data_IF_752385170698
#
_entry.id   IF_752385170698
#
_cell.length_a   1.000
_cell.length_b   1.000
_cell.length_c   1.000
_cell.angle_alpha   90.00
_cell.angle_beta   90.00
_cell.angle_gamma   90.00
#
_symmetry.space_group_name_H-M   'P 1'
#
loop_
_entity.id
_entity.type
_entity.pdbx_description
1 polymer ?
#
# COMPACT_ATOMS: atom_id res chain seq x y z
N UNK A 1 2.82 -37.32 -105.86
CA UNK A 1 3.45 -36.66 -105.29
C UNK A 1 2.45 -36.55 -103.62
N UNK A 2 2.56 -36.98 -102.90
CA UNK A 2 1.31 -36.77 -101.69
C UNK A 2 2.54 -36.40 -100.47
N UNK A 3 1.61 -35.01 -99.95
CA UNK A 3 1.98 -34.46 -98.84
C UNK A 3 2.06 -35.47 -97.49
N UNK A 4 3.01 -35.17 -96.49
CA UNK A 4 3.17 -35.90 -95.53
C UNK A 4 1.89 -35.52 -94.33
N UNK A 5 1.64 -36.35 -93.49
CA UNK A 5 0.73 -35.96 -92.82
C UNK A 5 1.42 -35.47 -91.35
N UNK A 6 0.09 -34.64 -90.52
CA UNK A 6 1.25 -34.24 -89.49
C UNK A 6 1.00 -34.94 -87.89
N UNK A 7 2.14 -34.97 -87.69
CA UNK A 7 2.35 -35.89 -85.97
C UNK A 7 1.11 -35.03 -84.47
N UNK A 8 0.77 -36.19 -83.83
CA UNK A 8 0.10 -35.69 -82.90
C UNK A 8 0.96 -35.24 -81.92
N UNK A 9 1.18 -33.98 -81.53
CA UNK A 9 1.43 -33.58 -80.42
C UNK A 9 0.67 -32.59 -79.31
N UNK A 10 -0.13 -33.08 -78.18
CA UNK A 10 -1.20 -32.57 -77.60
C UNK A 10 -1.34 -33.34 -76.40
N UNK A 11 -0.85 -34.78 -75.96
CA UNK A 11 -1.20 -35.27 -74.78
C UNK A 11 -0.37 -35.13 -73.64
N UNK A 12 0.57 -34.79 -73.87
CA UNK A 12 1.79 -34.29 -72.57
C UNK A 12 1.82 -34.17 -71.28
N UNK A 13 0.89 -32.41 -71.74
CA UNK A 13 0.85 -30.91 -71.36
C UNK A 13 -0.19 -31.05 -70.15
N UNK A 14 -1.53 -31.63 -70.20
CA UNK A 14 -2.64 -31.57 -69.40
C UNK A 14 -2.48 -32.26 -67.68
N UNK A 15 -1.69 -33.86 -68.22
CA UNK A 15 -1.63 -34.88 -66.87
C UNK A 15 -0.75 -34.18 -66.28
N UNK A 16 0.55 -33.31 -66.43
CA UNK A 16 1.43 -32.62 -65.64
C UNK A 16 0.84 -31.11 -64.62
N UNK A 17 -0.04 -30.44 -65.36
CA UNK A 17 -0.89 -29.41 -64.77
C UNK A 17 -1.79 -30.19 -63.65
N UNK A 18 -2.40 -30.84 -64.37
CA UNK A 18 -3.37 -31.60 -63.19
C UNK A 18 -2.57 -32.35 -61.74
N UNK A 19 -1.22 -32.90 -62.22
CA UNK A 19 -0.95 -33.86 -60.83
C UNK A 19 -0.33 -32.50 -59.90
N UNK A 20 0.73 -31.69 -60.61
CA UNK A 20 1.27 -30.32 -59.74
C UNK A 20 -0.18 -29.63 -59.10
N UNK A 21 -0.96 -29.56 -59.66
CA UNK A 21 -2.51 -28.55 -59.05
C UNK A 21 -2.80 -29.36 -57.38
N UNK A 22 -2.94 -30.52 -57.72
CA UNK A 22 -3.13 -31.53 -56.60
C UNK A 22 -2.49 -31.86 -55.61
N UNK A 23 -1.26 -31.85 -55.77
CA UNK A 23 0.42 -32.05 -54.85
C UNK A 23 0.15 -30.04 -54.36
N UNK A 24 -0.29 -29.17 -54.76
CA UNK A 24 -0.26 -28.07 -54.24
C UNK A 24 -1.29 -27.62 -53.15
N UNK A 25 -2.19 -28.29 -53.66
CA UNK A 25 -3.45 -28.36 -52.92
C UNK A 25 -3.28 -29.44 -50.76
N UNK A 26 -2.75 -30.56 -51.05
CA UNK A 26 -2.55 -31.23 -50.58
C UNK A 26 -1.26 -30.91 -49.50
N UNK A 27 -0.24 -30.15 -49.72
CA UNK A 27 0.70 -29.58 -49.25
C UNK A 27 0.18 -28.20 -48.11
N UNK A 28 -0.57 -27.30 -49.01
CA UNK A 28 -1.05 -26.24 -48.48
C UNK A 28 -2.19 -26.76 -47.47
N UNK A 29 -3.25 -27.66 -47.29
CA UNK A 29 -4.08 -28.38 -46.44
C UNK A 29 -3.32 -28.90 -45.33
N UNK A 30 -2.14 -29.78 -45.19
CA UNK A 30 -1.57 -30.19 -44.35
C UNK A 30 -0.47 -28.91 -43.49
N UNK A 31 -0.56 -27.91 -44.01
CA UNK A 31 0.64 -26.76 -43.33
C UNK A 31 -0.80 -26.11 -42.76
N UNK A 32 -1.89 -26.17 -42.56
CA UNK A 32 -2.84 -25.74 -42.24
C UNK A 32 -3.20 -26.19 -40.68
N UNK A 33 -3.27 -27.49 -40.73
CA UNK A 33 -3.86 -28.63 -39.97
C UNK A 33 -2.46 -28.54 -38.98
N UNK A 34 -1.41 -28.44 -39.17
CA UNK A 34 -0.07 -28.25 -38.29
C UNK A 34 0.22 -26.72 -37.28
N UNK A 35 -0.19 -25.79 -37.96
CA UNK A 35 -0.07 -24.82 -37.17
C UNK A 35 -1.32 -24.97 -36.10
N UNK A 36 -2.40 -25.34 -36.01
CA UNK A 36 -3.38 -25.58 -35.12
C UNK A 36 -3.00 -26.17 -34.10
N UNK A 37 -2.30 -26.84 -33.69
CA UNK A 37 -1.85 -28.05 -32.37
C UNK A 37 -0.63 -27.40 -32.09
N UNK A 38 -0.06 -26.42 -31.53
CA UNK A 38 0.70 -25.77 -31.08
C UNK A 38 0.95 -26.46 -29.50
N UNK A 39 1.44 -26.74 -28.71
CA UNK A 39 0.95 -26.90 -27.79
C UNK A 39 0.87 -26.06 -26.89
N UNK A 40 -0.11 -25.60 -26.10
CA UNK A 40 0.08 -24.24 -25.36
C UNK A 40 0.78 -24.09 -24.66
N UNK A 41 1.65 -24.26 -24.01
CA UNK A 41 2.39 -24.28 -22.93
C UNK A 41 2.01 -23.43 -21.56
N UNK A 42 1.52 -24.26 -20.86
CA UNK A 42 1.06 -23.12 -19.26
C UNK A 42 1.64 -22.14 -18.97
N UNK A 43 0.78 -21.47 -18.88
CA UNK A 43 1.88 -20.00 -18.29
C UNK A 43 2.46 -20.32 -17.40
N UNK A 44 3.82 -20.37 -16.44
CA UNK A 44 4.18 -20.21 -15.22
C UNK A 44 3.13 -19.78 -14.40
N UNK A 45 2.80 -19.94 -13.04
CA UNK A 45 1.85 -19.94 -12.17
C UNK A 45 2.58 -18.15 -11.55
N UNK A 46 1.15 -17.77 -11.08
CA UNK A 46 1.64 -16.61 -10.16
C UNK A 46 1.65 -17.07 -8.92
N UNK A 47 3.14 -16.45 -8.84
CA UNK A 47 4.13 -16.85 -7.12
C UNK A 47 3.44 -16.20 -6.09
N UNK A 48 3.00 -16.15 -5.43
CA UNK A 48 2.19 -14.74 -4.34
C UNK A 48 2.92 -15.28 -3.09
N UNK A 49 3.73 -13.98 -2.40
CA UNK A 49 4.35 -13.84 -0.95
C UNK A 49 2.77 -14.09 -0.43
N UNK A 50 3.16 -15.02 0.78
CA UNK A 50 2.00 -15.30 1.71
C UNK A 50 2.57 -15.42 3.15
N UNK A 51 1.66 -15.04 4.38
CA UNK A 51 2.25 -15.54 5.56
C UNK A 51 0.52 -16.35 5.52
N UNK A 52 1.00 -17.77 5.92
CA UNK A 52 0.02 -18.73 6.54
C UNK A 52 -0.91 -18.45 7.66
N UNK A 53 -0.93 -17.22 7.88
CA UNK A 53 -1.74 -17.46 9.23
C UNK A 53 -2.47 -15.64 9.84
N UNK A 54 -2.87 -14.92 8.40
CA UNK A 54 -2.36 -13.38 8.71
C UNK A 54 -3.92 -13.03 7.87
N UNK A 55 -5.02 -13.78 8.61
CA UNK A 55 -6.35 -12.82 8.33
C UNK A 55 -6.46 -11.67 8.76
N UNK A 56 -7.35 -11.05 8.28
CA UNK A 56 -8.09 -11.33 6.86
C UNK A 56 -7.45 -11.03 5.40
N UNK A 57 -5.96 -11.06 5.46
CA UNK A 57 -5.10 -10.94 4.32
C UNK A 57 -4.89 -11.80 3.70
N UNK A 58 -4.70 -12.86 4.28
CA UNK A 58 -3.76 -14.20 3.89
C UNK A 58 -3.83 -15.78 4.79
N UNK A 59 -4.26 -16.36 3.92
CA UNK A 59 -4.25 -17.54 5.06
C UNK A 59 -3.86 -18.97 4.30
N UNK A 60 -3.64 -19.83 5.03
CA UNK A 60 -3.40 -21.16 4.37
C UNK A 60 -4.28 -22.00 4.60
N UNK A 61 -5.40 -21.79 4.83
CA UNK A 61 -7.01 -22.26 5.28
C UNK A 61 -7.43 -22.18 3.91
N UNK A 62 -7.63 -23.66 3.01
CA UNK A 62 -8.35 -23.48 1.69
C UNK A 62 -9.81 -22.78 1.78
N UNK A 63 -10.41 -22.99 3.00
CA UNK A 63 -11.65 -22.59 3.12
C UNK A 63 -11.85 -20.84 3.37
N UNK A 64 -10.89 -20.15 3.61
CA UNK A 64 -10.49 -18.71 4.19
C UNK A 64 -9.34 -18.62 4.21
N UNK A 65 -9.08 -17.73 3.00
CA UNK A 65 -7.67 -17.88 2.05
C UNK A 65 -6.99 -16.08 2.53
N UNK A 66 -8.22 -15.53 2.63
CA UNK A 66 -7.88 -14.07 2.63
C UNK A 66 -8.15 -13.27 1.63
N UNK A 67 -8.18 -11.96 1.76
CA UNK A 67 -8.26 -10.75 0.31
C UNK A 67 -7.25 -10.98 -0.37
N UNK A 68 -6.23 -10.64 -0.20
CA UNK A 68 -5.30 -11.29 -1.08
C UNK A 68 -5.19 -12.24 -1.88
N UNK A 69 -4.76 -13.68 -1.40
CA UNK A 69 -4.98 -14.58 -2.11
C UNK A 69 -6.26 -14.89 -2.95
N UNK A 70 -7.61 -14.40 -2.73
CA UNK A 70 -8.87 -14.59 -3.21
C UNK A 70 -8.57 -13.74 -4.55
N UNK A 71 -8.50 -12.11 -4.42
CA UNK A 71 -7.89 -11.60 -5.54
C UNK A 71 -7.10 -11.70 -6.62
N UNK A 72 -5.37 -12.09 -5.92
CA UNK A 72 -4.78 -12.86 -6.83
C UNK A 72 -5.31 -13.86 -7.39
N UNK A 73 -6.17 -14.91 -7.15
CA UNK A 73 -6.95 -16.04 -8.04
C UNK A 73 -7.32 -15.51 -9.16
N UNK A 74 -8.14 -14.37 -8.87
CA UNK A 74 -9.02 -13.41 -9.91
C UNK A 74 -7.75 -13.17 -10.72
N UNK A 75 -6.98 -12.61 -10.05
CA UNK A 75 -5.99 -11.97 -11.15
C UNK A 75 -5.35 -12.86 -12.36
N UNK A 76 -4.72 -14.25 -11.65
CA UNK A 76 -4.52 -14.99 -12.65
C UNK A 76 -5.22 -15.74 -13.25
N UNK A 77 -6.21 -16.13 -12.89
CA UNK A 77 -7.69 -16.47 -14.07
C UNK A 77 -7.57 -15.54 -14.92
N UNK A 78 -7.95 -14.27 -14.91
CA UNK A 78 -7.44 -13.45 -15.97
C UNK A 78 -6.67 -13.11 -17.06
N UNK A 79 -5.05 -13.18 -16.02
CA UNK A 79 -4.02 -13.45 -17.11
C UNK A 79 -3.76 -14.78 -17.66
N UNK A 80 -4.76 -16.01 -17.32
CA UNK A 80 -5.08 -17.33 -18.14
C UNK A 80 -3.45 -18.09 -17.19
N UNK A 81 -3.27 -17.77 -16.03
CA UNK A 81 -2.45 -19.08 -15.29
C UNK A 81 -2.99 -19.32 -13.64
N UNK A 82 -2.49 -19.98 -13.21
CA UNK A 82 -2.74 -20.95 -12.05
C UNK A 82 -1.78 -19.37 -10.99
N UNK A 83 -2.56 -19.57 -9.45
CA UNK A 83 -1.46 -18.91 -8.72
C UNK A 83 -1.00 -19.73 -7.74
N UNK A 84 -0.15 -19.71 -7.20
CA UNK A 84 0.64 -20.63 -6.29
C UNK A 84 0.88 -19.57 -4.94
N UNK A 85 0.41 -19.99 -3.74
CA UNK A 85 0.75 -19.43 -2.66
C UNK A 85 2.40 -19.42 -1.81
N UNK A 86 2.97 -18.82 -1.88
CA UNK A 86 4.25 -19.02 -1.11
C UNK A 86 4.59 -18.74 0.46
N UNK A 87 4.51 -19.80 0.94
CA UNK A 87 4.70 -19.18 2.61
C UNK A 87 5.34 -18.72 3.19
N UNK A 88 5.27 -17.35 4.14
CA UNK A 88 6.25 -17.64 5.05
C UNK A 88 5.99 -16.60 6.10
N UNK A 89 6.15 -16.85 7.40
CA UNK A 89 5.67 -16.94 8.65
C UNK A 89 6.31 -15.35 8.72
N UNK A 90 5.63 -14.52 8.12
CA UNK A 90 6.07 -12.92 8.49
C UNK A 90 5.19 -11.91 7.46
N UNK A 91 4.93 -10.81 7.61
CA UNK A 91 3.56 -10.35 7.05
C UNK A 91 4.54 -8.66 6.88
N UNK A 92 5.93 -8.46 7.85
CA UNK A 92 6.38 -7.35 7.68
C UNK A 92 7.16 -6.90 6.76
N UNK A 93 7.38 -5.58 5.97
CA UNK A 93 8.82 -5.08 5.11
C UNK A 93 9.98 -6.08 5.24
N UNK A 94 10.04 -6.87 6.76
CA UNK A 94 11.38 -7.68 6.75
C UNK A 94 11.17 -9.00 5.96
N UNK A 95 9.70 -9.54 5.44
CA UNK A 95 9.38 -10.53 5.07
C UNK A 95 10.05 -10.29 2.89
N UNK A 96 9.92 -9.26 2.61
CA UNK A 96 10.22 -9.03 1.35
C UNK A 96 11.87 -9.24 1.14
N UNK A 97 12.82 -9.21 1.82
CA UNK A 97 14.22 -9.80 1.61
C UNK A 97 14.24 -11.42 1.44
N UNK A 98 13.83 -12.15 2.27
CA UNK A 98 13.75 -13.63 1.85
C UNK A 98 12.55 -13.98 1.01
N UNK A 99 12.01 -13.14 0.46
CA UNK A 99 10.92 -13.65 -0.20
C UNK A 99 10.75 -13.14 -1.65
N UNK A 100 10.48 -11.76 -1.89
CA UNK A 100 10.43 -11.19 -2.99
C UNK A 100 11.21 -10.94 -4.02
N UNK A 101 12.46 -10.11 -2.75
CA UNK A 101 13.45 -9.69 -3.76
C UNK A 101 14.45 -10.74 -3.65
N UNK A 102 14.59 -12.23 -3.13
CA UNK A 102 15.29 -13.38 -3.33
C UNK A 102 14.71 -14.55 -4.47
N UNK A 103 13.47 -13.59 -4.81
CA UNK A 103 12.57 -14.96 -6.30
C UNK A 103 12.11 -15.84 -5.67
N UNK A 104 11.53 -16.07 -4.53
CA UNK A 104 11.02 -16.82 -4.37
C UNK A 104 9.37 -16.70 -4.28
N UNK A 105 8.61 -15.26 -4.31
CA UNK A 105 7.51 -15.50 -5.20
C UNK A 105 8.06 -14.03 -5.81
N UNK A 106 7.03 -13.82 -6.76
CA UNK A 106 6.58 -12.75 -8.04
C UNK A 106 5.94 -11.65 -7.65
N UNK A 107 4.88 -11.79 -6.42
CA UNK A 107 4.30 -10.26 -5.88
C UNK A 107 3.84 -10.82 -4.61
N UNK A 108 3.88 -9.14 -3.46
CA UNK A 108 3.33 -8.96 -2.24
C UNK A 108 2.69 -8.22 -2.03
N UNK A 109 1.15 -8.65 -1.64
CA UNK A 109 0.03 -7.99 -1.52
C UNK A 109 0.23 -6.79 -0.79
N UNK A 110 -0.49 -5.61 -0.45
CA UNK A 110 -0.93 -4.55 0.69
C UNK A 110 0.52 -4.29 0.81
N UNK A 111 1.45 -3.41 0.49
CA UNK A 111 2.46 -3.01 1.01
C UNK A 111 2.15 -1.13 0.66
N UNK A 112 2.20 -0.64 1.40
CA UNK A 112 1.80 0.56 1.68
C UNK A 112 2.46 1.60 0.93
N UNK A 113 1.85 2.47 0.18
CA UNK A 113 2.60 3.55 -0.50
C UNK A 113 2.61 4.76 -0.38
N UNK A 114 3.69 5.29 0.09
CA UNK A 114 3.61 6.51 0.64
C UNK A 114 4.07 7.27 -0.23
N UNK A 115 3.85 8.56 -0.33
CA UNK A 115 5.56 9.24 -1.32
C UNK A 115 6.23 9.87 -0.81
N UNK A 116 6.43 9.62 0.56
CA UNK A 116 7.70 10.31 1.24
C UNK A 116 8.13 8.90 1.36
N UNK A 117 8.33 7.45 1.03
CA UNK A 117 8.75 6.58 1.39
C UNK A 117 8.69 5.56 0.00
N UNK A 118 8.90 6.20 -1.10
CA UNK A 118 8.85 4.80 -2.35
C UNK A 118 9.88 4.04 -2.35
N UNK A 119 9.69 2.89 -2.20
CA UNK A 119 10.67 1.58 -2.20
C UNK A 119 11.44 1.63 -2.92
N UNK A 120 12.35 1.43 -2.32
CA UNK A 120 14.35 1.34 -2.93
C UNK A 120 14.09 0.98 -4.37
N UNK A 121 14.87 1.23 -5.74
CA UNK A 121 14.95 0.85 -6.66
C UNK A 121 14.89 -0.43 -7.03
N UNK A 122 15.26 -1.23 -5.66
CA UNK A 122 14.76 -2.73 -5.87
C UNK A 122 13.34 -3.34 -6.08
N UNK A 123 12.06 -2.66 -5.54
CA UNK A 123 10.80 -2.76 -5.36
C UNK A 123 10.44 -1.54 -6.60
N UNK A 124 9.34 -2.12 -7.05
CA UNK A 124 8.10 -1.57 -7.91
C UNK A 124 6.42 -1.58 -7.32
N UNK A 125 6.12 -0.73 -7.09
CA UNK A 125 4.38 -1.00 -6.98
C UNK A 125 3.65 -1.21 -8.07
N UNK A 126 2.41 -1.69 -7.98
CA UNK A 126 1.14 -1.68 -8.82
C UNK A 126 0.38 0.77 -8.44
N UNK A 127 -0.34 0.55 -9.14
CA UNK A 127 -1.38 1.76 -8.67
C UNK A 127 -1.77 1.03 -7.30
N UNK A 128 -2.58 1.89 -6.45
CA UNK A 128 -3.22 0.82 -5.20
C UNK A 128 -4.64 0.63 -5.83
N UNK A 129 -4.38 -0.37 -5.05
CA UNK A 129 -5.70 -1.31 -5.35
C UNK A 129 -7.17 -0.65 -4.68
N UNK A 130 -6.64 -0.76 -2.88
CA UNK A 130 -7.38 -0.34 -2.00
C UNK A 130 -7.40 0.97 -1.11
N UNK A 131 -7.79 1.62 -0.70
CA UNK A 131 -6.84 2.39 0.76
C UNK A 131 -7.70 1.84 2.17
N UNK A 132 -6.42 1.66 3.24
CA UNK A 132 -6.64 1.21 4.68
C UNK A 132 -6.18 1.99 5.28
N UNK A 133 -6.97 1.78 6.53
CA UNK A 133 -6.48 2.46 7.48
C UNK A 133 -6.90 1.59 8.83
N UNK A 134 -6.71 2.83 10.15
CA UNK A 134 -7.10 2.46 11.14
C UNK A 134 -8.13 2.52 11.61
N UNK A 135 -8.73 2.21 11.94
CA UNK A 135 -10.36 2.28 12.45
C UNK A 135 -10.88 2.07 14.13
N UNK A 136 -11.85 2.92 14.59
CA UNK A 136 -12.57 2.31 16.34
C UNK A 136 -13.83 1.54 16.01
N UNK A 137 -13.31 0.58 16.77
CA UNK A 137 -14.44 -0.29 16.90
C UNK A 137 -15.57 -0.25 18.00
N UNK A 138 -16.19 0.19 18.05
CA UNK A 138 -16.84 0.81 18.94
C UNK A 138 -18.60 0.88 19.02
N UNK A 139 -19.08 1.18 19.91
CA UNK A 139 -20.51 0.92 20.27
C UNK A 139 -21.10 1.47 19.01
N UNK A 140 -22.45 1.15 18.98
CA UNK A 140 -22.99 1.90 17.43
C UNK A 140 -23.99 3.14 18.43
N UNK A 141 -24.29 3.05 19.44
CA UNK A 141 -24.79 4.51 20.12
C UNK A 141 -23.63 5.52 20.19
N UNK A 142 -22.20 5.33 20.17
CA UNK A 142 -21.09 5.82 20.26
C UNK A 142 -20.85 6.94 18.92
N UNK A 143 -21.35 8.17 19.09
CA UNK A 143 -20.72 9.38 18.18
C UNK A 143 -19.20 10.08 18.27
N UNK A 144 -18.78 9.55 17.22
CA UNK A 144 -17.19 10.15 16.75
C UNK A 144 -17.24 10.52 15.68
N UNK A 145 -16.53 12.02 16.03
CA UNK A 145 -16.58 12.96 14.91
C UNK A 145 -15.10 13.84 15.49
N UNK A 146 -14.74 13.30 16.06
CA UNK A 146 -13.05 14.15 16.17
C UNK A 146 -12.48 13.18 17.78
N UNK A 147 -11.04 13.50 17.76
CA UNK A 147 -10.79 12.89 19.01
C UNK A 147 -10.90 12.89 20.06
N UNK A 148 -11.23 14.07 20.74
CA UNK A 148 -11.89 14.79 21.82
C UNK A 148 -12.84 13.94 22.10
N UNK A 149 -13.58 13.22 21.47
CA UNK A 149 -14.80 12.44 21.81
C UNK A 149 -14.38 10.90 22.27
N UNK A 150 -13.27 10.74 22.47
CA UNK A 150 -12.58 9.87 23.20
C UNK A 150 -11.98 9.92 24.50
N UNK A 151 -12.60 11.69 25.19
CA UNK A 151 -11.99 11.83 26.24
C UNK A 151 -12.84 11.24 27.56
N UNK A 152 -12.33 10.95 28.92
CA UNK A 152 -12.81 9.81 29.89
C UNK A 152 -13.21 8.65 29.19
N UNK A 153 -13.32 8.02 27.63
CA UNK A 153 -13.01 6.83 27.01
C UNK A 153 -11.52 5.79 28.28
N UNK A 154 -12.10 4.62 27.95
CA UNK A 154 -11.03 3.40 28.13
C UNK A 154 -11.03 2.98 26.61
N UNK A 155 -9.69 3.61 25.74
CA UNK A 155 -9.05 3.40 24.58
C UNK A 155 -8.37 1.92 24.77
N UNK A 156 -8.76 0.93 23.90
CA UNK A 156 -7.76 0.08 23.32
C UNK A 156 -7.10 0.34 22.33
N UNK A 157 -5.46 -0.21 22.35
CA UNK A 157 -4.53 0.61 20.80
C UNK A 157 -3.51 -0.80 20.92
N UNK A 158 -3.21 -0.80 20.05
CA UNK A 158 -2.01 -1.89 19.35
C UNK A 158 -0.57 -1.18 19.78
N UNK A 159 0.36 -2.06 20.07
CA UNK A 159 1.71 -1.48 20.56
C UNK A 159 2.25 -1.10 19.54
N UNK A 160 3.09 0.17 19.75
CA UNK A 160 4.18 0.75 18.70
C UNK A 160 3.40 1.08 17.22
N UNK A 161 2.05 1.31 17.37
CA UNK A 161 1.10 1.90 16.15
C UNK A 161 0.74 3.21 16.73
N UNK A 162 0.44 3.47 15.09
CA UNK A 162 0.06 5.11 14.89
C UNK A 162 -0.73 5.42 15.92
N UNK A 163 -1.96 5.16 16.62
CA UNK A 163 -3.07 5.05 17.39
C UNK A 163 -2.17 4.99 19.19
N UNK A 164 -1.35 4.32 19.18
CA UNK A 164 -0.95 4.56 20.62
C UNK A 164 0.07 5.76 20.14
N UNK A 165 0.91 6.35 19.39
CA UNK A 165 1.37 7.47 19.28
C UNK A 165 0.13 8.59 19.73
N UNK A 166 -0.54 8.80 19.03
CA UNK A 166 -1.68 9.93 18.43
C UNK A 166 -2.05 9.84 19.75
N UNK A 167 -2.57 8.75 20.59
CA UNK A 167 -3.26 8.76 22.50
C UNK A 167 -2.41 8.96 23.37
N UNK A 168 -1.12 8.78 22.92
CA UNK A 168 -0.12 8.82 24.35
C UNK A 168 0.29 10.19 24.66
N UNK A 169 -0.21 11.48 24.03
CA UNK A 169 0.25 12.81 24.84
C UNK A 169 -1.76 13.32 25.31
N UNK A 170 -2.56 12.85 25.49
CA UNK A 170 -3.93 12.76 25.67
C UNK A 170 -4.07 12.20 27.07
N UNK A 171 -3.73 13.15 28.35
CA UNK A 171 -3.97 12.80 29.72
C UNK A 171 -5.42 12.41 29.92
N UNK A 172 -6.36 13.00 28.79
CA UNK A 172 -8.32 12.68 29.05
C UNK A 172 -8.61 11.21 28.61
N UNK A 173 -7.74 10.41 28.14
CA UNK A 173 -8.06 9.40 27.33
C UNK A 173 -7.20 7.96 28.25
N UNK A 174 -7.82 6.77 29.16
CA UNK A 174 -7.13 6.33 29.46
C UNK A 174 -7.00 4.73 28.47
N UNK A 175 -5.89 4.94 27.76
CA UNK A 175 -5.31 3.89 27.01
C UNK A 175 -4.60 2.62 27.78
N UNK A 176 -5.13 1.32 26.53
CA UNK A 176 -4.58 0.23 27.11
C UNK A 176 -4.28 -0.11 26.22
N UNK A 177 -2.56 -0.30 26.07
CA UNK A 177 -1.96 -1.17 24.78
C UNK A 177 -1.55 -3.04 25.10
N UNK A 178 -2.51 -3.46 23.96
CA UNK A 178 -2.63 -4.59 23.48
C UNK A 178 -1.26 -4.84 23.18
N UNK A 179 -1.10 -6.42 23.18
CA UNK A 179 0.39 -6.69 21.75
C UNK A 179 -0.33 -6.58 19.94
N UNK A 180 -1.47 -7.04 19.91
CA UNK A 180 -2.03 -7.05 18.18
C UNK A 180 -2.98 -6.42 18.88
N UNK A 181 -3.56 -6.01 17.41
CA UNK A 181 -5.21 -5.50 17.29
C UNK A 181 -6.47 -6.80 17.82
N UNK A 182 -6.24 -7.49 17.32
CA UNK A 182 -7.57 -9.29 18.15
C UNK A 182 -7.30 -9.00 19.39
N UNK A 183 -6.57 -8.95 20.26
CA UNK A 183 -6.42 -9.23 21.42
C UNK A 183 -7.12 -7.70 22.21
N UNK A 184 -7.13 -6.56 21.32
CA UNK A 184 -7.41 -5.38 21.75
C UNK A 184 -9.17 -5.57 21.14
N UNK A 185 -9.50 -5.80 20.13
CA UNK A 185 -10.68 -6.22 19.88
C UNK A 185 -11.69 -7.40 21.24
N UNK A 186 -10.73 -8.50 21.29
CA UNK A 186 -11.03 -9.25 21.88
C UNK A 186 -11.27 -8.75 24.02
N UNK A 187 -10.70 -7.76 23.76
CA UNK A 187 -10.46 -7.19 25.02
C UNK A 187 -12.14 -6.02 25.30
N UNK A 188 -12.32 -5.62 24.21
CA UNK A 188 -13.96 -4.77 23.78
C UNK A 188 -14.66 -6.21 23.90
N UNK A 189 -14.70 -7.12 23.74
CA UNK A 189 -15.73 -8.21 23.68
C UNK A 189 -16.09 -8.16 25.21
N UNK A 190 -15.00 -8.78 25.71
CA UNK A 190 -14.94 -8.37 27.88
C UNK A 190 -15.71 -6.86 28.40
N UNK A 191 -15.55 -6.53 27.33
CA UNK A 191 -15.89 -5.25 28.06
C UNK A 191 -14.97 -4.86 28.89
N UNK A 192 -13.44 -4.67 28.61
CA UNK A 192 -12.73 -4.36 29.52
C UNK A 192 -11.97 -2.99 29.06
N UNK A 193 -12.50 -3.06 27.96
CA UNK A 193 -12.38 -1.50 27.37
C UNK A 193 -13.76 -1.16 26.44
N UNK A 194 -13.62 0.12 26.01
CA UNK A 194 -14.93 0.77 25.72
C UNK A 194 -14.62 0.84 24.26
N UNK A 195 -13.83 1.24 23.71
CA UNK A 195 -13.29 1.34 22.47
C UNK A 195 -11.99 0.88 22.00
N UNK A 196 -11.72 0.01 20.50
CA UNK A 196 -10.67 -0.18 20.41
C UNK A 196 -10.16 0.60 19.17
N UNK A 197 -8.81 1.26 18.96
CA UNK A 197 -8.69 2.03 18.21
C UNK A 197 -7.42 1.06 17.44
N UNK A 198 -8.00 0.31 16.18
CA UNK A 198 -6.61 -0.33 15.39
C UNK A 198 -6.86 -0.26 14.23
N UNK A 199 -6.28 -1.10 13.57
CA UNK A 199 -6.17 -1.69 12.03
C UNK A 199 -7.08 -2.13 11.24
N UNK A 200 -8.18 -1.35 10.60
CA UNK A 200 -9.54 -1.03 10.45
C UNK A 200 -9.68 -2.69 9.99
N UNK A 201 -8.90 -2.98 9.17
CA UNK A 201 -9.33 -4.53 8.17
C UNK A 201 -9.33 -5.93 9.47
N UNK A 202 -8.28 -5.79 10.53
CA UNK A 202 -8.01 -6.56 11.56
C UNK A 202 -9.96 -6.54 12.33
N UNK A 203 -9.53 -4.97 12.88
CA UNK A 203 -10.86 -5.00 13.60
C UNK A 203 -11.78 -5.40 13.71
N UNK A 204 -12.33 -5.16 12.32
CA UNK A 204 -13.23 -5.04 10.93
C UNK A 204 -14.22 -6.67 11.24
N UNK A 205 -13.06 -7.48 10.46
CA UNK A 205 -12.63 -8.94 10.77
C UNK A 205 -13.23 -9.76 12.02
N UNK A 206 -12.06 -9.10 12.87
CA UNK A 206 -12.37 -9.65 14.52
C UNK A 206 -13.71 -9.28 15.18
N UNK A 207 -14.37 -8.06 14.94
CA UNK A 207 -15.36 -8.17 15.74
C UNK A 207 -16.21 -8.60 14.66
N UNK A 208 -16.66 -9.20 13.35
CA UNK A 208 -17.51 -10.07 12.71
C UNK A 208 -17.60 -11.49 13.34
N UNK A 209 -16.28 -11.77 13.82
CA UNK A 209 -15.93 -13.37 13.80
C UNK A 209 -15.79 -13.39 15.61
N UNK A 210 -16.09 -12.57 15.98
CA UNK A 210 -17.05 -12.55 17.73
C UNK A 210 -18.14 -12.26 17.84
N UNK A 211 -18.62 -11.66 16.71
CA UNK A 211 -20.30 -11.60 16.84
C UNK A 211 -20.37 -9.76 17.12
N UNK A 212 -19.57 -9.59 17.04
CA UNK A 212 -20.06 -7.58 17.74
C UNK A 212 -20.46 -6.68 16.57
N UNK A 213 -20.70 -7.03 15.50
CA UNK A 213 -21.23 -5.99 14.54
C UNK A 213 -23.03 -5.77 14.84
N UNK A 214 -23.29 -6.49 15.67
CA UNK A 214 -24.84 -6.55 16.39
C UNK A 214 -24.92 -5.39 16.88
N UNK A 215 -23.98 -5.27 17.98
CA UNK A 215 -23.67 -3.85 18.87
C UNK A 215 -22.93 -2.81 18.85
N UNK A 216 -21.55 -3.09 17.99
CA UNK A 216 -20.79 -2.53 17.47
C UNK A 216 -20.41 -1.65 15.58
N UNK A 217 -20.07 -1.11 16.30
CA UNK A 217 -19.59 -0.81 14.04
C UNK A 217 -18.13 -0.27 14.64
N UNK A 218 -17.83 -0.39 13.10
CA UNK A 218 -16.58 -0.02 12.55
C UNK A 218 -15.97 1.57 11.84
N UNK A 219 -15.78 2.71 12.52
CA UNK A 219 -15.77 3.97 12.12
C UNK A 219 -13.89 4.40 11.11
N UNK A 220 -14.14 3.89 10.31
CA UNK A 220 -12.68 4.44 9.37
C UNK A 220 -12.45 6.18 9.99
N UNK A 221 -11.13 5.80 9.57
CA UNK A 221 -9.99 7.46 10.44
C UNK A 221 -9.67 7.68 9.39
N UNK A 222 -9.09 9.19 8.90
CA UNK A 222 -8.33 9.41 8.43
C UNK A 222 -7.49 10.87 9.38
N UNK A 223 -6.00 10.65 8.65
CA UNK A 223 -4.90 11.63 9.37
C UNK A 223 -3.75 11.25 9.45
N UNK A 224 -2.89 11.72 9.94
CA UNK A 224 -1.82 11.58 9.66
C UNK A 224 -1.17 10.12 9.78
N UNK A 225 -0.52 9.51 9.02
CA UNK A 225 -0.07 7.86 9.56
C UNK A 225 -1.72 6.84 9.66
N UNK A 226 -3.04 7.34 9.44
CA UNK A 226 -3.82 6.89 9.88
C UNK A 226 -4.46 5.81 8.54
N UNK A 227 -4.19 6.53 6.98
CA UNK A 227 -4.27 5.76 6.19
C UNK A 227 -3.00 5.34 5.57
N UNK A 228 -3.37 4.58 4.73
CA UNK A 228 -2.44 4.67 3.42
C UNK A 228 -3.04 3.66 2.07
N UNK A 229 -2.53 3.67 1.31
CA UNK A 229 -3.00 2.89 0.23
C UNK A 229 -2.24 1.31 -0.05
N UNK A 230 -3.20 0.48 -0.20
CA UNK A 230 -2.54 -0.49 -0.71
C UNK A 230 -1.99 -0.97 -1.78
N UNK A 231 -1.04 -1.25 -2.45
CA UNK A 231 -0.38 -1.85 -3.48
C UNK A 231 0.13 -2.99 -3.29
N UNK A 232 0.47 -3.46 -4.83
CA UNK A 232 1.12 -4.53 -5.22
C UNK A 232 2.42 -4.72 -5.12
N UNK A 233 3.48 -5.17 -4.38
CA UNK A 233 4.60 -4.81 -4.65
C UNK A 233 5.50 -5.95 -5.87
N UNK A 234 6.25 -5.72 -6.27
CA UNK A 234 7.12 -6.36 -7.08
C UNK A 234 8.66 -5.98 -7.44
N UNK A 235 9.40 -6.90 -8.08
CA UNK A 235 10.86 -6.77 -7.99
C UNK A 235 11.10 -5.22 -8.99
N UNK A 236 11.96 -4.91 -8.56
CA UNK A 236 12.62 -3.75 -9.81
C UNK A 236 12.58 -3.65 -11.03
N UNK A 237 13.02 -5.32 -11.34
CA UNK A 237 13.23 -5.39 -12.85
C UNK A 237 11.83 -5.83 -13.43
N UNK A 238 10.77 -6.00 -12.62
CA UNK A 238 9.44 -6.88 -13.35
C UNK A 238 8.37 -5.95 -13.65
N UNK A 239 9.12 -5.34 -14.50
CA UNK A 239 8.37 -3.98 -15.12
C UNK A 239 6.42 -4.15 -16.05
N UNK A 240 7.36 -5.50 -17.13
CA UNK A 240 6.39 -5.89 -17.93
C UNK A 240 5.47 -6.86 -16.87
N UNK A 241 5.43 -7.71 -15.97
CA UNK A 241 4.52 -7.55 -14.86
C UNK A 241 3.71 -6.95 -14.12
N UNK A 242 4.25 -5.72 -13.98
CA UNK A 242 3.44 -4.58 -12.97
C UNK A 242 2.56 -4.03 -13.83
N UNK A 243 3.06 -3.49 -15.22
CA UNK A 243 1.64 -3.10 -16.23
C UNK A 243 0.81 -3.89 -16.52
N UNK A 244 0.82 -5.20 -16.23
CA UNK A 244 0.02 -6.51 -16.99
C UNK A 244 -0.64 -6.42 -15.43
N UNK A 245 -0.58 -6.33 -14.05
CA UNK A 245 -1.50 -6.38 -13.16
C UNK A 245 -2.14 -4.93 -12.86
N UNK A 246 -1.53 -3.64 -13.63
CA UNK A 246 -2.07 -2.36 -13.22
C UNK A 246 -3.51 -2.47 -14.48
N UNK A 247 -3.05 -3.23 -15.59
CA UNK A 247 -4.42 -3.28 -16.44
C UNK A 247 -5.76 -4.03 -15.63
N UNK A 248 -5.20 -5.32 -15.21
CA UNK A 248 -6.28 -6.33 -14.92
C UNK A 248 -6.70 -5.98 -13.54
N UNK A 249 -6.04 -4.94 -12.61
CA UNK A 249 -6.78 -4.01 -11.38
C UNK A 249 -7.72 -3.25 -11.54
N UNK A 250 -7.71 -2.72 -13.05
CA UNK A 250 -8.62 -1.79 -13.32
C UNK A 250 -9.90 -2.66 -13.50
N UNK A 251 -10.04 -3.53 -13.86
CA UNK A 251 -11.19 -4.05 -14.12
C UNK A 251 -11.77 -5.00 -13.28
N UNK A 252 -10.86 -5.43 -12.29
CA UNK A 252 -11.03 -6.06 -10.69
C UNK A 252 -11.58 -4.95 -9.70
N UNK A 253 -11.88 -3.88 -9.97
CA UNK A 253 -12.03 -3.14 -8.48
C UNK A 253 -13.53 -3.31 -8.00
N UNK A 254 -14.75 -3.65 -8.89
CA UNK A 254 -15.83 -4.18 -8.10
C UNK A 254 -15.58 -5.81 -7.35
N UNK A 255 -14.44 -6.42 -7.86
CA UNK A 255 -14.02 -7.29 -7.17
C UNK A 255 -13.34 -7.34 -5.82
N UNK A 256 -12.64 -6.36 -6.18
CA UNK A 256 -11.89 -5.82 -4.72
C UNK A 256 -13.04 -5.32 -3.82
N UNK A 257 -13.60 -4.46 -4.13
CA UNK A 257 -14.84 -3.91 -3.22
C UNK A 257 -15.24 -5.48 -2.45
N UNK A 258 -15.56 -6.40 -3.46
CA UNK A 258 -16.67 -7.39 -2.46
C UNK A 258 -16.00 -8.27 -1.91
N UNK A 259 -14.49 -8.42 -2.26
CA UNK A 259 -13.90 -8.96 -1.21
C UNK A 259 -13.31 -8.11 0.13
N UNK A 260 -13.61 -7.18 -0.24
CA UNK A 260 -13.45 -5.78 1.39
C UNK A 260 -14.34 -5.81 2.09
N UNK A 261 -15.30 -6.39 1.47
CA UNK A 261 -16.85 -6.53 2.27
C UNK A 261 -16.86 -7.92 2.80
N UNK A 262 -16.95 -8.86 2.21
CA UNK A 262 -16.75 -9.92 2.76
C UNK A 262 -15.47 -10.27 4.05
N UNK A 263 -14.82 -9.56 3.84
CA UNK A 263 -13.51 -9.47 4.71
C UNK A 263 -14.11 -8.31 5.89
N UNK A 264 -15.08 -7.94 6.32
CA UNK A 264 -15.28 -7.06 6.74
C UNK A 264 -14.09 -5.55 6.48
N UNK A 265 -13.42 -5.07 5.78
CA UNK A 265 -13.06 -4.19 5.64
C UNK A 265 -13.62 -3.01 6.06
N UNK A 266 -13.38 -1.55 6.58
CA UNK A 266 -14.35 -0.84 6.87
C UNK A 266 -14.00 -0.01 5.55
N UNK A 267 -15.15 0.28 5.00
CA UNK A 267 -15.21 0.47 3.67
C UNK A 267 -15.81 2.12 3.64
N UNK A 268 -16.73 2.86 4.83
CA UNK A 268 -17.21 3.91 4.95
C UNK A 268 -16.29 5.44 5.34
N UNK A 269 -16.86 6.22 4.82
CA UNK A 269 -15.76 7.40 4.75
C UNK A 269 -15.58 7.89 5.57
N UNK A 270 -14.05 8.40 5.91
CA UNK A 270 -13.90 8.36 7.02
C UNK A 270 -13.37 9.57 7.79
N UNK A 271 -13.70 9.25 9.20
CA UNK A 271 -13.99 10.45 10.18
C UNK A 271 -12.04 11.16 9.96
N UNK A 272 -11.88 12.60 9.64
CA UNK A 272 -11.10 12.86 9.48
C UNK A 272 -10.92 13.23 10.76
N UNK A 273 -9.39 12.81 11.87
CA UNK A 273 -8.82 13.20 12.96
C UNK A 273 -7.37 14.40 13.11
N UNK A 274 -7.52 15.03 11.38
CA UNK A 274 -6.65 15.93 11.47
C UNK A 274 -7.49 17.06 10.47
N UNK A 275 -8.82 17.52 10.78
CA UNK A 275 -9.93 18.55 10.71
C UNK A 275 -8.54 19.95 10.46
N UNK A 276 -8.37 20.44 9.17
CA UNK A 276 -6.92 21.14 9.09
C UNK A 276 -7.42 22.01 10.30
N UNK A 277 -5.81 21.89 10.90
CA UNK A 277 -5.69 23.08 12.23
C UNK A 277 -5.91 24.32 11.84
N UNK A 278 -7.02 25.11 11.32
CA UNK A 278 -7.20 26.18 11.37
C UNK A 278 -6.51 27.27 12.48
N UNK A 279 -5.85 26.27 13.14
CA UNK A 279 -4.46 27.34 13.97
C UNK A 279 -3.64 28.10 13.69
N UNK A 280 -3.99 29.70 13.04
CA UNK A 280 -2.75 30.22 12.26
C UNK A 280 -0.93 29.25 12.87
N UNK A 281 -0.34 29.05 12.27
CA UNK A 281 0.64 28.77 12.60
C UNK A 281 1.42 29.99 13.11
N UNK A 282 1.64 29.87 14.59
CA UNK A 282 2.30 31.00 15.30
C UNK A 282 3.49 31.25 14.62
N UNK A 283 3.48 32.62 14.43
CA UNK A 283 5.16 32.95 13.29
C UNK A 283 5.09 32.86 11.82
N UNK A 284 4.16 32.50 11.06
CA UNK A 284 3.76 32.64 10.10
C UNK A 284 4.00 33.97 9.42
N UNK A 285 5.15 33.77 8.81
CA UNK A 285 5.99 34.75 7.83
C UNK A 285 6.42 35.96 8.70
N UNK A 286 6.57 35.66 10.33
CA UNK A 286 7.19 36.52 11.21
C UNK A 286 9.03 36.37 11.22
N UNK A 287 9.51 37.12 10.28
CA UNK A 287 11.31 37.58 10.02
C UNK A 287 11.76 37.64 11.51
N UNK A 288 11.15 38.23 12.70
CA UNK A 288 12.08 38.13 13.75
C UNK A 288 12.13 36.75 14.55
N UNK A 289 10.72 36.34 14.43
CA UNK A 289 10.64 35.20 14.96
C UNK A 289 11.75 33.65 13.63
N UNK A 290 11.60 33.92 12.90
CA UNK A 290 12.55 33.05 11.56
C UNK A 290 14.37 33.25 12.24
N UNK A 291 14.01 34.48 12.55
CA UNK A 291 15.88 34.85 12.98
C UNK A 291 16.47 33.95 14.47
N UNK A 292 15.38 34.20 15.29
CA UNK A 292 15.72 33.52 16.76
C UNK A 292 15.38 31.67 16.12
N UNK A 293 14.36 31.10 15.18
CA UNK A 293 14.30 30.30 15.19
C UNK A 293 15.72 29.45 14.27
N UNK A 294 16.38 30.19 13.61
CA UNK A 294 17.52 29.74 12.75
C UNK A 294 18.33 29.42 14.10
N UNK A 295 18.57 30.61 15.07
CA UNK A 295 19.84 30.25 16.14
C UNK A 295 18.97 29.27 16.57
N UNK A 296 17.76 29.01 17.17
CA UNK A 296 17.71 27.85 18.00
C UNK A 296 17.88 26.35 17.01
N UNK A 297 17.56 26.72 15.80
CA UNK A 297 17.89 24.96 14.79
C UNK A 297 19.18 25.00 14.79
N UNK A 298 20.33 26.11 15.10
CA UNK A 298 21.75 25.71 14.78
C UNK A 298 22.23 25.09 16.13
N UNK A 299 21.53 25.75 17.35
CA UNK A 299 21.93 24.54 18.88
C UNK A 299 21.41 23.39 18.81
N UNK A 300 20.57 23.58 18.16
CA UNK A 300 19.03 22.12 18.70
C UNK A 300 19.95 20.56 17.47
N UNK A 301 19.50 21.32 16.32
CA UNK A 301 19.04 20.45 15.05
C UNK A 301 20.70 20.17 14.02
N UNK A 302 21.02 20.63 14.13
CA UNK A 302 22.47 21.53 12.98
C UNK A 302 23.18 20.35 13.25
N UNK A 303 23.61 19.53 14.25
CA UNK A 303 24.49 18.51 14.44
C UNK A 303 24.00 17.22 13.27
N UNK A 304 22.47 16.85 13.03
CA UNK A 304 22.47 16.36 12.15
C UNK A 304 21.37 16.52 10.54
N UNK A 305 21.10 17.96 11.05
CA UNK A 305 20.38 17.89 9.83
C UNK A 305 21.23 19.42 8.95
N UNK A 306 22.52 19.37 9.46
CA UNK A 306 23.60 20.24 9.24
C UNK A 306 23.26 22.02 9.08
N UNK A 307 23.96 23.20 9.50
CA UNK A 307 23.96 24.23 9.83
C UNK A 307 22.83 24.92 8.51
N UNK A 308 21.96 25.22 9.01
CA UNK A 308 20.94 26.23 8.34
C UNK A 308 20.20 25.33 7.35
N UNK A 309 19.77 24.37 7.87
CA UNK A 309 19.05 22.73 7.34
C UNK A 309 19.40 22.34 6.15
N UNK A 310 20.94 22.68 5.56
CA UNK A 310 21.30 22.58 4.24
C UNK A 310 22.12 21.16 4.25
N UNK A 311 21.54 20.41 4.36
CA UNK A 311 22.42 18.93 4.30
C UNK A 311 22.55 18.61 3.24
N UNK A 312 23.90 17.99 2.71
CA UNK A 312 23.95 16.93 1.70
C UNK A 312 23.11 16.04 1.20
N UNK A 313 22.43 14.79 2.89
CA UNK A 313 21.88 13.74 2.59
C UNK A 313 20.52 14.03 2.62
N UNK A 314 19.97 13.96 0.88
CA UNK A 314 18.96 14.53 0.94
C UNK A 314 17.57 13.98 1.93
N UNK A 315 17.48 13.03 2.73
CA UNK A 315 16.96 12.81 3.36
C UNK A 315 16.99 13.19 4.95
N UNK A 316 17.71 14.09 5.44
CA UNK A 316 18.34 14.99 6.54
C UNK A 316 17.98 16.95 5.67
N UNK A 317 17.76 17.03 5.07
CA UNK A 317 17.73 18.17 3.86
C UNK A 317 16.09 18.59 4.61
N UNK A 318 16.14 19.48 5.65
CA UNK A 318 14.64 20.00 5.83
C UNK A 318 14.31 21.27 4.91
N UNK A 319 14.73 21.74 4.32
CA UNK A 319 14.66 22.43 3.36
C UNK A 319 13.93 22.06 2.13
N UNK A 320 13.93 20.81 1.99
CA UNK A 320 12.43 20.27 1.61
C UNK A 320 11.21 19.34 1.99
N UNK A 321 10.97 20.40 3.10
CA UNK A 321 9.93 19.56 3.33
C UNK A 321 8.39 19.94 2.84
N UNK A 322 8.33 21.04 2.35
CA UNK A 322 7.06 21.58 0.88
C UNK A 322 6.95 20.29 0.51
N UNK A 323 8.44 20.14 -0.53
CA UNK A 323 8.25 19.08 -1.48
C UNK A 323 7.91 17.82 -0.86
N UNK A 324 8.18 17.29 0.21
CA UNK A 324 8.12 15.73 0.82
C UNK A 324 6.46 15.66 1.20
N UNK A 325 6.30 16.95 2.02
CA UNK A 325 4.57 16.69 3.13
C UNK A 325 3.94 17.61 2.26
N UNK A 326 3.61 18.52 1.74
CA UNK A 326 3.03 19.28 1.14
C UNK A 326 2.15 20.70 2.25
N UNK A 327 0.77 20.22 2.22
CA UNK A 327 -0.02 21.45 3.29
C UNK A 327 0.45 20.26 4.85
N UNK A 328 0.56 19.40 4.54
CA UNK A 328 0.90 18.51 6.07
C UNK A 328 2.26 18.73 6.82
N UNK A 329 3.19 19.19 5.97
CA UNK A 329 4.68 19.82 6.64
C UNK A 329 4.39 20.36 7.58
N UNK A 330 3.54 20.82 8.64
CA UNK A 330 3.61 21.58 10.04
C UNK A 330 3.10 20.33 10.46
N UNK A 331 2.33 19.91 10.98
CA UNK A 331 2.26 18.62 11.95
C UNK A 331 2.82 17.90 11.93
N UNK A 332 3.39 17.58 10.43
CA UNK A 332 4.48 16.44 10.48
C UNK A 332 5.93 16.95 11.16
N UNK A 333 6.24 18.17 11.07
CA UNK A 333 7.03 19.02 11.88
C UNK A 333 7.21 19.22 12.73
N UNK A 334 6.08 19.34 13.51
CA UNK A 334 6.09 19.61 14.71
C UNK A 334 5.54 17.86 15.52
N UNK A 335 5.37 16.90 15.12
CA UNK A 335 5.09 16.03 15.91
C UNK A 335 6.11 15.11 15.93
N UNK A 336 7.22 15.06 14.59
CA UNK A 336 8.28 14.69 14.65
C UNK A 336 9.32 15.25 15.19
N UNK A 337 9.76 16.43 15.96
CA UNK A 337 10.05 17.02 16.61
C UNK A 337 9.63 16.80 18.38
N UNK A 338 8.16 16.81 18.35
CA UNK A 338 8.38 16.51 19.77
C UNK A 338 8.67 15.16 20.25
N UNK A 339 8.11 13.89 19.21
CA UNK A 339 7.87 12.52 19.33
C UNK A 339 9.63 12.41 19.28
N UNK A 340 10.34 12.71 18.14
CA UNK A 340 11.55 12.01 17.67
C UNK A 340 11.17 10.75 16.57
N UNK A 341 12.83 10.08 16.04
CA UNK A 341 12.48 9.44 15.23
C UNK A 341 13.05 8.28 16.11
N UNK A 342 13.06 7.77 17.43
CA UNK A 342 14.37 6.67 18.05
C UNK A 342 15.28 5.79 17.37
N UNK A 343 14.71 4.91 16.02
CA UNK A 343 14.68 4.12 15.17
C UNK A 343 15.31 4.57 14.44
N UNK A 344 15.44 5.87 13.68
CA UNK A 344 16.29 6.35 12.59
C UNK A 344 17.16 7.51 13.76
N UNK A 345 17.29 7.29 14.73
CA UNK A 345 18.42 8.38 15.56
C UNK A 345 18.20 9.82 15.77
N UNK A 346 17.03 9.99 15.46
CA UNK A 346 16.88 11.60 15.76
C UNK A 346 15.69 11.41 16.99
N UNK A 347 16.42 12.04 18.42
CA UNK A 347 15.81 12.19 19.97
C UNK A 347 14.32 12.90 19.63
N UNK A 348 13.23 12.37 20.63
CA UNK A 348 12.86 13.89 21.02
C UNK A 348 13.15 14.72 21.48
N UNK A 349 12.21 16.10 21.20
CA UNK A 349 12.95 16.83 21.98
C UNK A 349 11.60 17.79 22.17
N UNK A 350 10.34 17.58 22.60
CA UNK A 350 8.99 17.95 23.21
C UNK A 350 9.38 17.94 24.57
N UNK A 351 10.76 17.55 25.41
CA UNK A 351 10.79 17.82 26.98
C UNK A 351 11.91 19.11 26.82
N UNK A 352 12.27 19.18 25.51
CA UNK A 352 13.64 19.88 25.97
C UNK A 352 13.25 21.44 25.01
N UNK A 353 12.43 21.80 24.37
CA UNK A 353 12.22 22.85 23.50
C UNK A 353 10.93 23.17 23.77
N UNK A 354 10.48 24.39 24.04
CA UNK A 354 8.88 24.75 24.81
C UNK A 354 8.31 24.95 23.11
N UNK A 355 6.99 24.84 23.37
CA UNK A 355 6.34 25.03 22.19
C UNK A 355 6.45 26.29 21.02
N UNK A 356 6.97 27.35 21.75
CA UNK A 356 6.94 28.57 21.08
C UNK A 356 8.76 28.27 20.03
N UNK A 357 9.29 27.78 21.19
CA UNK A 357 10.64 27.41 20.18
C UNK A 357 10.70 26.46 18.62
N UNK A 358 9.91 25.34 19.17
CA UNK A 358 9.69 24.77 18.19
C UNK A 358 8.91 25.25 17.01
N UNK A 359 7.88 26.10 17.18
CA UNK A 359 7.56 26.96 15.77
C UNK A 359 8.52 27.81 15.82
N UNK A 360 9.15 28.76 16.10
CA UNK A 360 10.02 29.75 15.84
C UNK A 360 10.74 28.40 14.83
N UNK A 361 11.33 27.71 15.17
CA UNK A 361 12.24 26.15 14.19
C UNK A 361 11.65 26.39 12.89
N UNK A 362 10.13 26.33 13.26
CA UNK A 362 9.46 26.18 12.07
C UNK A 362 9.58 27.33 10.51
N UNK A 363 9.26 28.04 11.53
CA UNK A 363 9.20 29.89 10.80
C UNK A 363 10.54 30.01 10.16
N UNK A 364 11.27 29.64 10.75
CA UNK A 364 13.04 29.44 9.88
C UNK A 364 12.63 28.88 8.83
N UNK A 365 12.53 27.29 9.23
CA UNK A 365 12.43 26.33 8.30
C UNK A 365 11.73 26.86 6.85
N UNK A 366 10.57 27.93 7.13
CA UNK A 366 9.84 28.26 5.60
C UNK A 366 10.42 29.05 5.20
N UNK A 367 11.22 29.59 5.49
CA UNK A 367 12.29 30.70 4.92
C UNK A 367 12.98 30.57 4.28
N UNK A 368 13.14 28.86 4.37
CA UNK A 368 14.60 28.45 4.03
C UNK A 368 14.19 27.31 2.61
N UNK A 369 12.73 27.33 2.77
CA UNK A 369 12.48 26.05 1.40
C UNK A 369 12.89 26.93 -0.01
N UNK A 370 13.43 24.72 -0.18
CA UNK A 370 13.76 25.27 -1.73
C UNK A 370 12.41 25.27 -3.22
N UNK A 371 11.83 25.88 -3.73
CA UNK A 371 11.40 25.66 -4.55
C UNK A 371 11.22 24.46 -5.51
N UNK A 372 10.59 23.91 -6.24
CA UNK A 372 10.43 22.52 -7.17
C UNK A 372 11.35 23.11 -7.78
N UNK A 373 12.10 22.45 -8.96
CA UNK A 373 12.95 22.64 -9.72
C UNK A 373 12.10 21.87 -10.47
N UNK A 374 11.50 21.97 -11.83
CA UNK A 374 10.68 21.76 -12.73
C UNK A 374 11.90 21.06 -13.73
#
# INVERSE_FOLDING_TARGET
>A
MNPPLPLPLARSAWIRQEMASRVLTAVAACSVVVLALAPTVPAAPLRVCADPDNLPFTSSNPNERGLYLELAELIAARMGTAMEPVYFPDVGLRALRPTLLAGRCDVFFGLPFTREEPPGRSIRLTRPFLEVGYALVAPKAFMFRKLEDLNGRTVGVQHASTPQTLLSSRDAIRMVTFRTADAAVDALARREIEVAFVWGPIGGYRAARLGLLGEYKIVSTAGFGLRAPAAIGLRGADQALRERLDREMLELRGAVLKLAEKYHFPLDEPVDLEAPSTKPIPFDRDPAAAAEGRTLFNVHCSHCHSPNAASPDPQRDLRRLRLRYGEQRNEVFYTTVTQGRPTKGMPPAGGVLDPDAIWKIKAFLESVQTKADY
#
